data_IF_497163957779
#
_entry.id   IF_497163957779
#
_cell.length_a   1.000
_cell.length_b   1.000
_cell.length_c   1.000
_cell.angle_alpha   90.00
_cell.angle_beta   90.00
_cell.angle_gamma   90.00
#
_symmetry.space_group_name_H-M   'P 1'
#
loop_
_entity.id
_entity.type
_entity.pdbx_description
1 polymer ?
#
# COMPACT_ATOMS: atom_id res chain seq x y z
N UNK A 1 2.58 -0.05 21.75
CA UNK A 1 2.00 1.31 21.51
C UNK A 1 1.72 1.90 20.31
N UNK A 2 0.86 2.60 20.05
CA UNK A 2 0.37 3.26 18.94
C UNK A 2 1.22 4.81 18.80
N UNK A 3 2.03 4.88 18.26
CA UNK A 3 2.47 6.52 17.94
C UNK A 3 1.56 7.23 17.26
N UNK A 4 1.81 8.86 17.42
CA UNK A 4 1.26 9.23 16.63
C UNK A 4 1.89 9.89 14.99
N UNK A 5 0.77 9.74 14.11
CA UNK A 5 1.40 9.88 12.62
C UNK A 5 2.32 11.07 12.40
N UNK A 6 2.34 12.05 13.05
CA UNK A 6 3.39 13.40 13.28
C UNK A 6 4.56 13.10 13.97
N UNK A 7 4.49 11.91 14.49
CA UNK A 7 5.89 11.36 15.28
C UNK A 7 7.07 10.50 14.51
N UNK A 8 5.86 9.93 13.40
CA UNK A 8 6.12 8.74 12.32
C UNK A 8 6.23 9.31 11.05
N UNK A 9 5.97 10.41 10.68
CA UNK A 9 6.57 11.20 9.55
C UNK A 9 6.67 12.45 9.63
N UNK A 10 8.30 13.04 9.14
CA UNK A 10 8.41 13.84 9.07
C UNK A 10 9.03 14.48 7.42
N UNK A 11 8.14 15.41 7.21
CA UNK A 11 7.82 16.11 6.19
C UNK A 11 9.37 16.93 5.71
N UNK A 12 10.26 17.12 7.05
CA UNK A 12 11.75 18.23 6.74
C UNK A 12 12.58 17.03 5.99
N UNK A 13 12.58 15.85 6.13
CA UNK A 13 13.35 14.78 6.43
C UNK A 13 13.28 14.14 4.58
N UNK A 14 11.89 13.40 4.69
CA UNK A 14 11.51 13.38 3.54
C UNK A 14 10.13 12.94 3.25
N UNK A 15 9.33 14.21 2.07
CA UNK A 15 8.17 13.65 1.79
C UNK A 15 7.40 12.23 1.28
N UNK A 16 8.91 11.71 0.85
CA UNK A 16 8.67 10.28 0.09
C UNK A 16 8.48 9.19 1.37
N UNK A 17 8.02 8.31 1.10
CA UNK A 17 8.23 7.38 1.96
C UNK A 17 7.52 6.09 0.83
N UNK A 18 8.40 4.87 0.82
CA UNK A 18 8.52 3.83 0.36
C UNK A 18 8.26 2.52 1.29
N UNK A 19 6.89 2.45 1.07
CA UNK A 19 6.04 1.08 1.81
C UNK A 19 5.47 0.03 1.32
N UNK A 20 5.85 -1.77 1.59
CA UNK A 20 5.77 -2.77 0.77
C UNK A 20 5.04 -3.28 2.26
N UNK A 21 3.61 -3.66 1.47
CA UNK A 21 3.26 -5.03 2.74
C UNK A 21 3.12 -6.59 1.54
N UNK A 22 2.95 -7.77 2.44
CA UNK A 22 3.33 -9.47 1.44
C UNK A 22 2.13 -9.68 2.72
N UNK A 23 1.40 -10.68 1.55
CA UNK A 23 0.51 -11.40 2.25
C UNK A 23 1.05 -12.29 3.14
N UNK A 24 0.61 -12.99 4.38
CA UNK A 24 1.16 -13.77 5.29
C UNK A 24 0.54 -15.60 5.34
N UNK A 25 1.07 -15.76 5.61
CA UNK A 25 1.34 -17.73 5.62
C UNK A 25 1.23 -18.27 3.98
N UNK A 26 1.74 -18.08 2.78
CA UNK A 26 1.44 -18.29 1.83
C UNK A 26 0.56 -18.27 1.26
N UNK A 27 -0.65 -17.57 1.62
CA UNK A 27 -2.06 -17.29 0.86
C UNK A 27 -1.44 -15.94 -0.15
N UNK A 28 -2.12 -16.98 -1.66
CA UNK A 28 -2.41 -16.31 -2.99
C UNK A 28 -3.21 -15.61 -2.76
N UNK A 29 -2.59 -13.91 -2.95
CA UNK A 29 -3.80 -12.80 -3.02
C UNK A 29 -4.04 -12.13 -4.60
N UNK A 30 -2.77 -12.29 -5.12
CA UNK A 30 -3.00 -11.99 -6.74
C UNK A 30 -1.62 -13.25 -7.15
N UNK A 31 -1.97 -13.48 -8.22
CA UNK A 31 -1.14 -15.14 -9.28
C UNK A 31 -2.32 -16.04 -8.71
N UNK A 32 -1.74 -17.15 -9.98
CA UNK A 32 -2.52 -17.90 -10.22
C UNK A 32 -4.05 -17.77 -10.38
N UNK A 33 -4.89 -18.85 -10.16
CA UNK A 33 -6.62 -18.57 -10.40
C UNK A 33 -6.92 -17.13 -9.47
N UNK A 34 -6.37 -16.52 -9.04
CA UNK A 34 -6.67 -15.18 -8.38
C UNK A 34 -5.88 -13.84 -9.17
N UNK A 35 -5.39 -14.13 -10.01
CA UNK A 35 -5.02 -12.99 -10.71
C UNK A 35 -6.34 -11.74 -10.66
N UNK A 36 -7.71 -12.30 -10.88
CA UNK A 36 -8.57 -11.23 -11.22
C UNK A 36 -8.65 -10.09 -9.79
N UNK A 37 -7.98 -10.47 -8.93
CA UNK A 37 -8.02 -9.41 -7.28
C UNK A 37 -7.58 -8.16 -7.73
N UNK A 38 -5.97 -8.44 -8.50
CA UNK A 38 -4.97 -7.62 -9.01
C UNK A 38 -5.86 -6.20 -8.77
N UNK A 39 -6.96 -5.91 -9.81
CA UNK A 39 -7.26 -4.42 -10.00
C UNK A 39 -8.39 -4.62 -8.44
N UNK A 40 -8.96 -4.96 -8.33
CA UNK A 40 -9.19 -4.42 -6.72
C UNK A 40 -8.33 -3.96 -5.84
N UNK A 41 -7.06 -4.53 -5.60
CA UNK A 41 -6.58 -4.16 -4.84
C UNK A 41 -5.67 -2.71 -5.31
N UNK A 42 -5.48 -2.81 -6.73
CA UNK A 42 -5.05 -1.33 -7.11
C UNK A 42 -5.75 -0.23 -6.88
N UNK A 43 -7.34 -0.89 -7.08
CA UNK A 43 -8.55 0.34 -6.78
C UNK A 43 -8.52 0.99 -5.25
N UNK A 44 -8.58 0.29 -4.33
CA UNK A 44 -8.51 0.11 -3.51
C UNK A 44 -7.47 1.22 -2.43
N UNK A 45 -6.28 0.79 -2.94
CA UNK A 45 -5.33 1.64 -3.03
C UNK A 45 -4.83 3.09 -3.42
N UNK A 46 -5.53 3.09 -4.41
CA UNK A 46 -5.61 4.90 -4.63
C UNK A 46 -6.87 4.86 -4.31
N UNK A 47 -7.89 4.32 -3.77
CA UNK A 47 -9.51 5.32 -3.37
C UNK A 47 -8.87 5.44 -1.60
N UNK A 48 -8.04 4.62 -1.07
CA UNK A 48 -7.93 4.49 0.37
C UNK A 48 -6.76 5.96 0.20
N UNK A 49 -5.99 6.12 -0.52
CA UNK A 49 -4.65 7.38 -0.86
C UNK A 49 -5.72 8.77 -1.23
N UNK A 50 -6.62 8.33 -1.56
CA UNK A 50 -7.54 9.87 -2.00
C UNK A 50 -8.27 10.40 -0.21
N UNK A 51 -8.62 8.98 0.42
CA UNK A 51 -9.23 9.32 1.60
C UNK A 51 -8.44 9.47 3.12
N UNK A 52 -6.87 9.65 2.72
CA UNK A 52 -5.85 9.99 3.65
C UNK A 52 -5.10 10.93 3.44
N UNK A 53 -5.47 11.70 1.97
CA UNK A 53 -4.74 12.79 1.73
C UNK A 53 -3.66 12.64 1.60
N UNK A 54 -2.77 11.55 0.65
CA UNK A 54 -1.80 10.70 0.60
C UNK A 54 -1.68 10.73 -1.11
N UNK A 55 -0.62 11.56 -1.85
CA UNK A 55 -0.12 11.57 -3.14
C UNK A 55 0.79 10.17 -3.06
N UNK A 56 0.38 9.44 -4.43
CA UNK A 56 0.99 8.16 -4.60
C UNK A 56 1.91 8.67 -6.12
N UNK A 57 3.28 8.90 -5.22
CA UNK A 57 4.17 8.79 -6.71
C UNK A 57 4.34 7.68 -7.34
N UNK A 58 4.08 5.87 -6.86
CA UNK A 58 3.94 4.88 -7.80
C UNK A 58 3.73 4.15 -6.68
N UNK A 59 3.28 3.17 -6.76
CA UNK A 59 2.90 1.78 -6.42
C UNK A 59 2.90 0.32 -7.59
N UNK A 60 3.18 -0.75 -7.27
CA UNK A 60 3.35 -1.92 -7.57
C UNK A 60 2.37 -2.86 -7.25
N UNK A 61 1.52 -3.78 -7.57
CA UNK A 61 0.80 -5.11 -7.19
C UNK A 61 1.28 -6.36 -7.84
N UNK A 62 2.26 -6.87 -6.99
CA UNK A 62 2.92 -8.17 -7.87
C UNK A 62 2.03 -9.29 -7.43
N UNK A 63 2.38 -10.15 -8.36
CA UNK A 63 1.71 -11.37 -8.10
C UNK A 63 2.59 -12.09 -6.91
N UNK A 64 2.50 -12.77 -6.05
CA UNK A 64 2.50 -13.44 -4.55
C UNK A 64 2.61 -15.04 -4.98
#
# INVERSE_FOLDING_TARGET
MTKARSEQVSLEATPYYHCVSRCVRRAFLCGDSYEHRRGWVEDKLLTLAQVFCIDVAAYAVMSN
#
